data_IF_146785543730
#
_entry.id   IF_146785543730
#
_cell.length_a   1.000
_cell.length_b   1.000
_cell.length_c   1.000
_cell.angle_alpha   90.00
_cell.angle_beta   90.00
_cell.angle_gamma   90.00
#
_symmetry.space_group_name_H-M   'P 1'
#
loop_
_entity.id
_entity.type
_entity.pdbx_description
1 polymer ?
#
# COMPACT_ATOMS: atom_id res chain seq x y z
N UNK A 1 -9.85 6.00 32.18
CA UNK A 1 -10.11 4.73 30.90
C UNK A 1 -9.24 4.03 30.62
N UNK A 2 -8.63 3.03 30.59
CA UNK A 2 -7.49 2.19 30.29
C UNK A 2 -7.34 1.89 28.84
N UNK A 3 -6.47 2.57 28.25
CA UNK A 3 -6.16 2.05 26.75
C UNK A 3 -5.48 1.31 26.54
N UNK A 4 -6.09 0.52 26.48
CA UNK A 4 -5.14 -1.21 25.91
C UNK A 4 -4.19 -0.83 24.52
N UNK A 5 -3.79 -1.43 24.39
CA UNK A 5 -2.73 -1.37 23.28
C UNK A 5 -2.68 -2.36 22.93
N UNK A 6 -3.32 -2.59 21.28
CA UNK A 6 -3.31 -4.28 21.04
C UNK A 6 -2.07 -4.12 19.52
N UNK A 7 -1.16 -4.79 19.45
CA UNK A 7 0.08 -4.77 18.33
C UNK A 7 -0.04 -6.25 17.70
N UNK A 8 -0.25 -6.53 16.33
CA UNK A 8 -1.07 -7.56 15.88
C UNK A 8 -0.29 -7.99 14.97
N UNK A 9 0.43 -8.71 14.56
CA UNK A 9 2.06 -9.11 13.68
C UNK A 9 0.88 -10.23 12.83
N UNK A 10 0.58 -10.11 11.61
CA UNK A 10 0.04 -11.02 10.39
C UNK A 10 1.19 -11.48 9.43
N UNK A 11 1.28 -12.91 9.71
CA UNK A 11 1.70 -14.21 8.35
C UNK A 11 0.65 -14.78 7.68
N UNK A 12 1.04 -14.63 6.54
CA UNK A 12 0.34 -15.44 5.27
C UNK A 12 0.86 -16.54 5.64
N UNK A 13 0.36 -17.66 5.48
CA UNK A 13 1.24 -19.36 5.21
C UNK A 13 0.98 -19.35 3.47
N UNK A 14 1.65 -19.28 2.77
CA UNK A 14 1.26 -20.28 1.77
C UNK A 14 2.07 -21.54 1.42
N UNK A 15 0.77 -22.57 1.45
CA UNK A 15 1.51 -23.84 0.64
C UNK A 15 2.15 -24.23 0.09
N UNK A 16 3.59 -24.35 0.45
CA UNK A 16 4.55 -24.50 -0.96
C UNK A 16 4.11 -25.73 -1.60
N UNK A 17 3.96 -26.23 -2.47
CA UNK A 17 4.02 -27.45 -3.24
C UNK A 17 5.60 -27.01 -3.81
N UNK A 18 6.15 -28.10 -3.68
CA UNK A 18 8.08 -27.99 -4.46
C UNK A 18 7.33 -28.96 -5.63
N UNK A 19 8.09 -28.85 -6.83
CA UNK A 19 8.10 -29.65 -8.03
C UNK A 19 9.25 -29.23 -8.61
N UNK A 20 10.51 -29.86 -8.58
CA UNK A 20 11.72 -29.98 -8.99
C UNK A 20 11.36 -30.21 -10.67
N UNK A 21 12.02 -29.20 -11.17
CA UNK A 21 12.62 -29.17 -12.77
C UNK A 21 14.05 -28.47 -12.87
N UNK A 22 14.97 -29.88 -13.25
CA UNK A 22 16.32 -29.25 -13.60
C UNK A 22 16.48 -28.48 -15.24
N UNK A 23 17.58 -28.11 -14.64
CA UNK A 23 18.05 -27.44 -16.03
C UNK A 23 18.45 -27.18 -17.51
N UNK A 24 18.28 -26.34 -18.17
CA UNK A 24 19.15 -26.26 -19.31
C UNK A 24 19.51 -24.94 -19.57
N UNK A 25 20.87 -24.71 -19.60
CA UNK A 25 21.93 -23.32 -19.88
C UNK A 25 21.74 -23.21 -21.86
N UNK A 26 21.60 -21.89 -21.34
CA UNK A 26 21.59 -20.88 -22.91
C UNK A 26 22.46 -19.51 -22.33
N UNK A 27 24.18 -19.43 -22.37
CA UNK A 27 24.84 -18.19 -22.17
C UNK A 27 24.26 -17.31 -23.13
N UNK A 28 23.97 -15.79 -22.75
CA UNK A 28 24.46 -14.74 -23.30
C UNK A 28 25.55 -13.83 -22.37
N UNK A 29 25.98 -13.12 -22.91
CA UNK A 29 27.54 -12.60 -22.28
C UNK A 29 26.89 -11.83 -20.88
N UNK A 30 26.74 -12.04 -19.79
CA UNK A 30 26.82 -11.06 -18.37
C UNK A 30 28.00 -10.04 -18.32
N UNK A 31 28.00 -9.06 -18.97
CA UNK A 31 28.89 -7.99 -18.10
C UNK A 31 28.39 -7.47 -16.58
N UNK A 32 29.95 -7.88 -15.86
CA UNK A 32 29.68 -8.23 -14.36
C UNK A 32 29.21 -6.46 -13.89
N UNK A 33 28.08 -6.68 -13.79
CA UNK A 33 27.55 -5.40 -12.70
C UNK A 33 27.66 -6.68 -11.57
N UNK A 34 28.87 -6.18 -10.77
CA UNK A 34 28.93 -6.70 -9.04
C UNK A 34 27.95 -5.90 -8.63
N UNK A 35 26.79 -6.52 -8.42
CA UNK A 35 25.79 -6.02 -7.46
C UNK A 35 26.37 -5.70 -6.07
N UNK A 36 26.72 -4.43 -6.23
CA UNK A 36 26.59 -3.81 -4.48
C UNK A 36 25.38 -4.26 -3.88
N UNK A 37 25.31 -4.98 -3.18
CA UNK A 37 24.30 -5.40 -2.79
C UNK A 37 23.71 -3.75 -1.42
N UNK A 38 23.19 -3.11 -2.49
CA UNK A 38 22.68 -1.94 -1.93
C UNK A 38 21.97 -2.59 -0.66
N UNK A 39 22.91 -1.79 0.64
CA UNK A 39 22.07 -1.82 1.67
C UNK A 39 21.19 -1.14 2.23
N UNK A 40 19.88 -1.47 2.28
CA UNK A 40 18.59 -0.96 2.25
C UNK A 40 18.99 0.32 3.32
N UNK A 41 18.72 1.87 3.03
CA UNK A 41 19.01 2.10 4.13
C UNK A 41 17.95 2.25 5.12
N UNK A 42 18.41 2.55 6.54
CA UNK A 42 17.60 2.39 7.98
C UNK A 42 16.06 3.14 7.76
N UNK A 43 16.19 4.22 6.85
CA UNK A 43 14.43 4.59 6.69
C UNK A 43 13.66 4.41 6.08
N UNK A 44 14.16 2.57 5.60
CA UNK A 44 13.38 2.01 4.37
C UNK A 44 13.49 0.35 5.41
N UNK A 45 12.25 -0.40 4.56
CA UNK A 45 12.27 -1.97 5.61
C UNK A 45 13.44 -2.53 5.25
N UNK A 46 13.61 -3.52 6.13
CA UNK A 46 14.90 -4.33 6.05
C UNK A 46 14.49 -5.52 5.66
N UNK A 47 13.11 -5.74 5.42
CA UNK A 47 12.51 -6.83 4.23
C UNK A 47 12.33 -6.79 3.11
N UNK A 48 12.67 -5.83 2.33
CA UNK A 48 12.03 -5.47 0.92
C UNK A 48 13.01 -6.29 0.52
N UNK A 49 12.35 -7.26 -1.11
CA UNK A 49 13.39 -7.58 -2.14
C UNK A 49 13.76 -6.76 -3.18
N UNK A 50 14.83 -6.50 -2.98
CA UNK A 50 15.30 -6.07 -4.11
C UNK A 50 15.75 -6.32 -5.61
N UNK A 51 15.26 -7.93 -5.18
CA UNK A 51 15.66 -8.54 -6.61
C UNK A 51 14.05 -9.19 -6.77
N UNK A 52 13.36 -8.64 -6.62
CA UNK A 52 11.48 -9.09 -6.74
C UNK A 52 11.31 -8.24 -7.76
N UNK A 53 10.12 -8.74 -8.34
CA UNK A 53 9.21 -7.99 -9.45
C UNK A 53 8.24 -7.59 -8.75
N UNK A 54 7.68 -5.99 -8.92
CA UNK A 54 6.17 -6.04 -7.84
C UNK A 54 5.92 -5.33 -9.44
N UNK A 55 4.54 -6.07 -9.10
CA UNK A 55 3.58 -5.40 -10.34
C UNK A 55 2.46 -5.12 -10.20
N UNK A 56 1.49 -4.39 -10.87
CA UNK A 56 0.46 -3.25 -10.50
C UNK A 56 -0.14 -4.02 -11.62
N UNK A 57 -1.74 -3.82 -11.53
CA UNK A 57 -2.62 -4.02 -12.48
C UNK A 57 -3.12 -2.61 -12.58
N UNK A 58 -3.20 -2.07 -14.15
CA UNK A 58 -4.12 -0.79 -14.58
C UNK A 58 -5.45 -0.98 -14.83
N UNK A 59 -6.63 -0.65 -13.54
CA UNK A 59 -7.65 -0.52 -13.38
C UNK A 59 -8.76 0.46 -14.40
N UNK A 60 -7.98 1.68 -14.56
CA UNK A 60 -8.51 2.57 -14.96
C UNK A 60 -7.03 3.23 -15.82
N UNK A 61 -7.24 3.94 -16.58
CA UNK A 61 -6.84 4.42 -17.60
C UNK A 61 -6.93 6.26 -18.27
N UNK A 62 -6.40 7.04 -18.48
CA UNK A 62 -7.52 8.05 -19.76
C UNK A 62 -6.76 7.89 -20.87
N UNK A 63 -5.87 8.03 -20.91
CA UNK A 63 -5.13 7.20 -22.64
C UNK A 63 -3.63 8.08 -22.09
N UNK A 64 -2.86 7.89 -23.63
CA UNK A 64 -1.57 7.99 -23.93
C UNK A 64 -0.83 9.13 -22.91
N UNK A 65 0.57 9.05 -22.36
CA UNK A 65 1.06 9.59 -21.62
C UNK A 65 2.52 9.95 -21.86
N UNK A 66 3.14 10.99 -22.18
CA UNK A 66 4.66 11.37 -22.30
C UNK A 66 5.15 10.85 -21.09
N UNK A 67 6.55 10.62 -20.99
CA UNK A 67 7.51 9.98 -20.07
C UNK A 67 8.34 11.47 -20.42
N UNK A 68 8.90 11.79 -19.10
CA UNK A 68 9.86 12.98 -19.18
C UNK A 68 10.78 12.96 -17.74
N UNK A 69 12.44 12.80 -18.43
CA UNK A 69 13.07 12.71 -16.64
C UNK A 69 13.92 14.48 -16.10
N UNK A 70 14.39 14.49 -15.45
CA UNK A 70 14.61 15.56 -15.09
C UNK A 70 15.99 16.58 -15.83
N UNK A 71 16.07 16.04 -16.93
CA UNK A 71 16.76 16.83 -18.30
C UNK A 71 16.53 17.58 -18.88
N UNK A 72 15.52 18.71 -18.37
CA UNK A 72 14.55 19.57 -19.52
C UNK A 72 14.91 20.81 -19.82
N UNK A 73 16.59 21.01 -19.91
CA UNK A 73 16.87 21.82 -20.62
C UNK A 73 17.88 20.82 -22.01
N UNK A 74 17.83 19.88 -21.81
CA UNK A 74 17.82 19.01 -23.55
C UNK A 74 16.88 19.42 -24.32
N UNK A 75 17.90 19.34 -25.90
CA UNK A 75 16.82 19.53 -26.55
C UNK A 75 15.16 19.00 -27.01
N UNK A 76 15.16 17.86 -26.39
CA UNK A 76 13.84 16.97 -26.26
C UNK A 76 13.04 17.59 -24.78
N UNK A 77 13.52 18.39 -24.02
CA UNK A 77 12.92 18.79 -22.43
C UNK A 77 12.74 17.18 -21.95
N UNK A 78 14.14 16.58 -21.83
CA UNK A 78 14.06 15.17 -20.96
C UNK A 78 12.88 14.29 -21.81
N UNK A 79 12.31 14.19 -22.65
CA UNK A 79 11.12 13.20 -23.46
C UNK A 79 11.95 12.20 -23.35
N UNK A 80 11.43 10.66 -23.30
CA UNK A 80 11.88 9.47 -23.29
C UNK A 80 10.81 8.66 -24.11
N UNK A 81 9.31 9.19 -24.14
CA UNK A 81 8.63 8.66 -25.46
C UNK A 81 7.29 8.22 -24.12
N UNK A 82 6.11 8.03 -24.89
CA UNK A 82 4.22 7.92 -24.75
C UNK A 82 4.67 6.48 -23.81
N UNK A 83 3.85 6.35 -23.19
CA UNK A 83 3.50 5.10 -22.56
C UNK A 83 1.64 4.98 -22.36
N UNK A 84 1.14 4.08 -22.79
CA UNK A 84 0.10 3.61 -22.62
C UNK A 84 -0.56 1.79 -22.29
N UNK A 85 -0.49 1.42 -20.86
CA UNK A 85 -0.99 0.44 -21.01
C UNK A 85 -2.49 -0.02 -20.93
N UNK A 86 -3.23 0.95 -21.39
CA UNK A 86 -4.67 0.50 -21.43
C UNK A 86 -5.26 -0.10 -20.17
N UNK A 87 -6.44 0.12 -19.79
CA UNK A 87 -7.19 -0.43 -19.00
C UNK A 87 -7.01 -2.50 -19.04
N UNK A 88 -6.45 -3.08 -17.68
CA UNK A 88 -5.86 -4.13 -17.91
C UNK A 88 -4.76 -4.51 -18.24
N UNK A 89 -3.60 -3.42 -18.46
CA UNK A 89 -2.35 -3.69 -18.58
C UNK A 89 -1.74 -3.91 -17.21
N UNK A 90 -0.37 -3.42 -17.28
CA UNK A 90 0.49 -3.87 -15.82
C UNK A 90 1.92 -2.55 -16.02
N UNK A 91 2.34 -2.56 -15.12
CA UNK A 91 3.31 -1.55 -14.40
C UNK A 91 4.47 -2.35 -13.75
N UNK A 92 5.48 -2.94 -14.41
CA UNK A 92 6.59 -3.82 -13.53
C UNK A 92 7.36 -2.65 -13.03
N UNK A 93 7.99 -2.73 -11.64
CA UNK A 93 8.68 -2.08 -11.10
C UNK A 93 9.92 -3.13 -10.57
N UNK A 94 11.13 -3.09 -10.77
CA UNK A 94 12.48 -3.82 -10.44
C UNK A 94 13.10 -3.18 -9.73
N UNK A 95 13.58 -3.06 -7.86
CA UNK A 95 14.58 -2.02 -7.66
C UNK A 95 16.11 -2.60 -7.87
N UNK A 96 16.60 -1.14 -8.46
CA UNK A 96 17.79 -1.57 -8.80
C UNK A 96 19.27 -1.11 -7.43
N UNK A 97 18.44 -0.41 -6.56
CA UNK A 97 19.06 0.01 -5.68
C UNK A 97 18.73 1.41 -5.03
N UNK A 98 19.27 1.94 -3.79
CA UNK A 98 19.06 2.92 -3.33
C UNK A 98 20.54 3.79 -3.63
N UNK A 99 20.01 5.32 -4.41
CA UNK A 99 21.43 6.13 -4.71
C UNK A 99 21.17 7.36 -4.38
N UNK A 100 21.94 8.56 -4.60
CA UNK A 100 21.33 9.67 -4.59
C UNK A 100 20.71 10.25 -5.05
N UNK A 101 19.84 11.05 -4.88
CA UNK A 101 18.89 12.10 -6.41
C UNK A 101 19.51 12.35 -7.35
N UNK A 102 18.60 12.29 -8.44
CA UNK A 102 19.31 13.24 -9.45
C UNK A 102 20.11 14.59 -9.26
N UNK A 103 20.78 15.09 -9.47
CA UNK A 103 20.98 16.74 -9.02
C UNK A 103 20.10 17.63 -9.40
N UNK A 104 19.51 17.18 -10.90
CA UNK A 104 18.07 18.02 -11.38
C UNK A 104 16.75 17.79 -10.59
N UNK A 105 16.64 16.73 -9.59
CA UNK A 105 15.50 16.32 -8.97
C UNK A 105 15.10 17.98 -8.02
N UNK A 106 14.09 18.52 -8.79
CA UNK A 106 13.38 19.97 -8.59
C UNK A 106 12.57 20.06 -7.22
N UNK A 107 11.84 18.25 -6.90
CA UNK A 107 10.56 18.27 -6.40
C UNK A 107 10.65 17.41 -5.41
N UNK A 108 11.62 17.11 -4.33
CA UNK A 108 11.31 15.78 -3.89
C UNK A 108 11.83 15.99 -2.30
N UNK A 109 10.93 16.15 -1.43
CA UNK A 109 11.31 15.93 0.09
C UNK A 109 11.78 14.97 1.41
N UNK A 110 12.08 14.30 0.27
CA UNK A 110 12.20 13.01 0.89
C UNK A 110 13.85 13.11 0.94
N UNK A 111 15.17 12.71 2.31
CA UNK A 111 16.28 12.54 1.95
C UNK A 111 16.94 11.11 1.50
N UNK A 112 18.07 11.63 0.85
CA UNK A 112 19.23 10.76 -0.27
C UNK A 112 19.42 9.52 1.29
N UNK A 113 19.60 8.16 1.00
CA UNK A 113 19.74 8.19 -0.49
C UNK A 113 17.91 7.90 -0.71
N UNK A 114 17.60 7.74 -2.02
CA UNK A 114 16.14 7.13 -2.62
C UNK A 114 15.89 6.19 -3.41
N UNK A 115 15.09 4.99 -3.30
CA UNK A 115 14.94 4.25 -3.88
C UNK A 115 15.55 4.34 -5.72
N UNK A 116 15.99 3.36 -6.21
CA UNK A 116 16.02 3.57 -8.07
C UNK A 116 15.67 2.15 -8.64
N UNK A 117 15.38 2.20 -9.62
CA UNK A 117 14.23 1.18 -10.13
C UNK A 117 14.02 1.22 -11.74
N UNK A 118 14.10 0.24 -12.50
CA UNK A 118 13.87 -0.02 -13.55
C UNK A 118 12.08 -0.53 -13.67
N UNK A 119 11.82 0.24 -14.66
CA UNK A 119 10.13 0.51 -14.98
C UNK A 119 9.40 0.03 -16.24
N UNK A 120 8.94 -1.16 -16.86
CA UNK A 120 8.34 -2.31 -17.42
C UNK A 120 7.27 -1.91 -17.67
N UNK A 121 6.29 -1.03 -18.56
CA UNK A 121 4.78 -1.00 -18.64
C UNK A 121 4.15 -1.35 -20.26
N UNK A 122 3.60 -2.44 -19.71
CA UNK A 122 2.61 -3.67 -20.21
C UNK A 122 1.37 -2.81 -20.95
N UNK A 123 0.86 -3.27 -21.99
CA UNK A 123 -0.20 -2.51 -23.02
C UNK A 123 -0.85 -3.96 -22.69
N UNK A 124 -2.65 -3.90 -22.20
CA UNK A 124 -3.30 -4.75 -22.72
C UNK A 124 -4.03 -4.41 -24.24
N UNK A 125 -3.09 -5.30 -25.06
CA UNK A 125 -3.95 -5.63 -26.40
C UNK A 125 -5.01 -6.39 -25.95
N UNK A 126 -6.27 -6.69 -26.44
CA UNK A 126 -7.11 -7.10 -26.73
C UNK A 126 -7.40 -8.62 -25.83
N UNK A 127 -6.72 -8.61 -24.44
CA UNK A 127 -6.51 -9.44 -23.35
C UNK A 127 -4.91 -9.91 -23.32
N UNK A 128 -4.19 -9.61 -23.92
CA UNK A 128 -2.56 -9.94 -24.27
C UNK A 128 -1.88 -8.76 -23.73
N UNK A 129 -0.85 -9.24 -22.69
CA UNK A 129 -0.18 -7.73 -22.30
C UNK A 129 1.01 -8.33 -23.60
N UNK A 130 1.55 -6.60 -23.92
CA UNK A 130 2.62 -6.42 -25.44
C UNK A 130 3.50 -5.38 -24.30
N UNK A 131 4.97 -5.91 -24.57
CA UNK A 131 5.40 -4.30 -23.80
C UNK A 131 5.28 -3.20 -24.77
N UNK A 132 4.65 -2.14 -24.20
CA UNK A 132 4.86 -0.34 -24.52
C UNK A 132 5.77 0.13 -24.25
N UNK A 133 6.39 0.09 -23.14
CA UNK A 133 7.59 1.18 -22.45
C UNK A 133 8.08 0.94 -21.30
N UNK A 134 9.77 1.27 -21.95
CA UNK A 134 10.83 0.42 -20.62
C UNK A 134 11.82 1.75 -20.48
N UNK A 135 12.29 2.02 -19.23
CA UNK A 135 13.42 2.69 -19.03
C UNK A 135 13.59 1.84 -17.67
N UNK A 136 15.49 1.96 -17.43
CA UNK A 136 16.35 1.53 -16.46
C UNK A 136 16.72 2.37 -15.39
N UNK A 137 16.88 2.17 -14.24
CA UNK A 137 17.64 2.90 -13.09
C UNK A 137 16.50 4.30 -13.09
N UNK A 138 15.38 4.32 -12.93
CA UNK A 138 14.87 5.78 -12.70
C UNK A 138 15.11 5.75 -11.18
N UNK A 139 14.87 7.09 -10.67
CA UNK A 139 14.67 7.20 -9.35
C UNK A 139 13.07 7.32 -9.23
N UNK A 140 12.82 6.81 -8.19
CA UNK A 140 11.58 6.91 -7.15
C UNK A 140 10.67 8.08 -7.60
N UNK A 141 11.05 8.97 -7.54
CA UNK A 141 10.55 10.40 -7.83
C UNK A 141 10.58 10.57 -8.75
N UNK A 142 11.04 10.23 -9.89
CA UNK A 142 11.08 10.33 -11.58
C UNK A 142 9.52 9.55 -11.78
N UNK A 143 9.81 8.20 -11.44
CA UNK A 143 8.51 7.24 -11.25
C UNK A 143 7.25 7.83 -10.89
N UNK A 144 7.64 8.42 -9.65
CA UNK A 144 6.31 9.27 -9.23
C UNK A 144 5.72 10.41 -9.65
N UNK A 145 6.21 11.32 -10.08
CA UNK A 145 5.88 12.51 -11.13
C UNK A 145 5.50 12.10 -12.16
N UNK A 146 6.37 11.16 -12.70
CA UNK A 146 5.56 10.73 -14.50
C UNK A 146 4.09 9.95 -14.20
N UNK A 147 4.13 9.21 -12.72
CA UNK A 147 2.66 8.15 -13.18
C UNK A 147 2.05 9.19 -12.24
N UNK A 148 2.25 10.33 -11.48
CA UNK A 148 1.37 11.67 -10.61
C UNK A 148 0.80 10.61 -8.95
N UNK A 149 2.01 9.93 -8.75
CA UNK A 149 2.07 9.12 -7.64
C UNK A 149 2.46 9.77 -6.38
N UNK A 150 2.56 11.64 -6.37
CA UNK A 150 2.85 12.28 -5.23
C UNK A 150 1.89 13.42 -5.64
N UNK A 151 2.22 14.77 -5.09
CA UNK A 151 2.08 15.74 -5.09
C UNK A 151 2.65 17.55 -4.63
N UNK A 152 3.15 18.22 -5.40
CA UNK A 152 3.97 19.44 -4.80
C UNK A 152 5.44 18.57 -4.76
N UNK A 153 6.27 18.84 -3.88
CA UNK A 153 7.45 18.00 -3.22
C UNK A 153 7.04 17.04 -2.76
N UNK A 154 6.06 16.58 -2.28
CA UNK A 154 5.65 15.46 -1.43
C UNK A 154 5.59 14.22 -2.73
N UNK A 155 6.52 13.14 -3.05
CA UNK A 155 6.53 12.26 -3.93
C UNK A 155 6.98 11.17 -3.65
N UNK A 156 6.30 10.58 -2.84
CA UNK A 156 6.34 9.14 -2.28
C UNK A 156 6.74 7.70 -3.07
N UNK A 157 5.78 8.29 -4.53
CA UNK A 157 6.00 7.31 -5.42
C UNK A 157 5.65 5.83 -5.16
N UNK A 158 6.45 4.19 -5.60
CA UNK A 158 6.34 2.82 -5.42
C UNK A 158 6.78 2.88 -4.03
N UNK A 159 8.19 3.06 -3.22
CA UNK A 159 7.96 2.99 -2.16
C UNK A 159 8.35 4.51 -1.21
N UNK A 160 7.51 4.15 -0.18
CA UNK A 160 8.27 5.31 0.81
C UNK A 160 9.24 4.61 2.04
N UNK A 161 9.60 5.95 2.72
CA UNK A 161 10.30 5.27 3.99
C UNK A 161 9.45 4.92 5.11
N UNK A 162 9.52 4.61 6.13
CA UNK A 162 8.89 3.88 7.43
C UNK A 162 9.45 4.14 8.72
N UNK A 163 10.52 4.66 8.88
CA UNK A 163 10.96 4.91 10.30
C UNK A 163 10.05 5.82 11.02
N UNK A 164 9.79 6.94 10.18
CA UNK A 164 9.32 7.83 11.18
C UNK A 164 7.81 8.40 10.10
N UNK A 165 6.93 7.64 10.53
CA UNK A 165 5.71 7.67 9.76
C UNK A 165 4.77 8.97 10.07
N UNK A 166 5.51 9.76 11.48
CA UNK A 166 4.57 10.53 11.93
C UNK A 166 5.15 12.32 11.29
N UNK A 167 6.57 11.69 10.86
CA UNK A 167 6.92 12.82 10.12
C UNK A 167 6.47 13.01 8.86
N UNK A 168 6.17 11.85 8.10
CA UNK A 168 6.01 11.61 6.37
C UNK A 168 4.19 12.05 6.61
N UNK A 169 3.32 11.89 7.22
CA UNK A 169 2.35 12.25 7.26
C UNK A 169 1.91 13.95 7.87
N UNK A 170 2.83 14.56 8.79
CA UNK A 170 3.02 15.94 8.78
C UNK A 170 3.87 16.20 7.08
N UNK A 171 4.76 15.73 6.78
CA UNK A 171 4.94 16.43 5.20
C UNK A 171 4.06 16.68 4.03
N UNK A 172 3.47 15.26 3.91
CA UNK A 172 2.06 15.06 3.24
C UNK A 172 1.03 16.19 3.76
N UNK A 173 0.87 16.41 4.68
CA UNK A 173 0.07 17.68 5.50
C UNK A 173 0.42 18.79 4.78
N UNK A 174 1.67 19.30 5.16
CA UNK A 174 2.28 21.07 4.70
C UNK A 174 2.61 21.15 3.75
N UNK A 175 2.78 19.62 2.85
CA UNK A 175 3.15 20.17 1.33
C UNK A 175 1.84 20.37 0.51
N UNK A 176 0.61 19.90 1.18
CA UNK A 176 -0.87 20.32 0.82
C UNK A 176 -1.18 21.41 0.54
N UNK A 177 -0.80 22.20 2.01
CA UNK A 177 -1.15 23.62 2.31
C UNK A 177 -0.11 24.44 1.77
N UNK A 178 0.77 24.04 1.90
CA UNK A 178 2.15 25.04 1.28
C UNK A 178 2.47 24.81 0.08
N UNK A 179 2.63 23.70 -0.92
CA UNK A 179 3.15 23.17 -1.68
C UNK A 179 2.54 24.51 -2.66
N UNK A 180 3.42 24.21 -4.15
CA UNK A 180 3.16 24.89 -5.59
C UNK A 180 1.78 25.46 -6.15
N UNK A 181 0.99 24.17 -5.94
CA UNK A 181 -0.42 23.38 -5.67
C UNK A 181 -1.00 23.46 -4.54
N UNK A 182 -1.37 24.32 -3.63
CA UNK A 182 -1.94 24.54 -2.91
C UNK A 182 -3.43 23.58 -3.05
N UNK A 183 -3.63 23.06 -1.60
CA UNK A 183 -4.88 21.59 -1.41
C UNK A 183 -5.02 21.18 -0.30
N UNK A 184 -6.00 20.50 0.13
CA UNK A 184 -6.42 19.45 1.00
C UNK A 184 -6.01 18.53 1.00
N UNK A 185 -5.17 17.99 2.26
CA UNK A 185 -4.62 16.35 1.98
C UNK A 185 -5.44 15.74 3.52
N UNK A 186 -5.77 14.64 3.53
CA UNK A 186 -6.40 13.89 4.69
C UNK A 186 -5.03 12.33 4.54
N UNK A 187 -5.01 12.39 5.56
CA UNK A 187 -3.69 11.39 6.15
C UNK A 187 -4.23 10.40 6.78
N UNK A 188 -4.56 9.17 6.57
CA UNK A 188 -4.80 8.16 7.91
C UNK A 188 -4.10 7.45 7.80
N UNK A 189 -4.01 6.28 9.26
CA UNK A 189 -3.08 5.37 9.46
C UNK A 189 -4.03 4.51 9.85
N UNK A 190 -3.22 2.75 9.40
CA UNK A 190 -4.04 2.13 10.20
C UNK A 190 -3.03 0.97 10.84
N UNK A 191 -3.31 -0.15 11.21
CA UNK A 191 -2.42 -0.68 11.52
C UNK A 191 -1.77 -1.11 10.52
N UNK A 192 -2.07 -1.86 9.39
CA UNK A 192 -0.86 -2.45 8.16
C UNK A 192 -0.78 -1.25 7.09
N UNK A 193 -2.21 -0.38 6.85
CA UNK A 193 -1.61 0.65 5.75
C UNK A 193 -1.62 2.02 6.12
N UNK A 194 -1.24 2.77 5.74
CA UNK A 194 -1.46 4.71 5.45
C UNK A 194 -1.99 4.77 4.13
N UNK A 195 -2.73 5.41 4.30
CA UNK A 195 -3.44 6.31 3.28
C UNK A 195 -3.50 7.72 3.31
N UNK A 196 -3.34 7.99 2.41
CA UNK A 196 -2.74 9.37 1.66
C UNK A 196 -3.77 10.19 0.77
N UNK A 197 -4.73 11.10 0.79
CA UNK A 197 -5.27 11.84 -0.22
C UNK A 197 -5.42 12.93 -0.43
N UNK A 198 -5.14 13.59 -1.84
CA UNK A 198 -5.00 14.90 -1.75
C UNK A 198 -5.52 15.77 -3.19
N UNK A 199 -6.48 16.75 -2.92
CA UNK A 199 -6.97 17.33 -3.45
C UNK A 199 -7.21 18.80 -3.87
N UNK A 200 -6.14 19.30 -4.85
CA UNK A 200 -6.59 20.64 -5.57
C UNK A 200 -7.60 21.49 -5.72
N UNK A 201 -7.70 22.88 -6.07
CA UNK A 201 -9.00 23.49 -6.38
C UNK A 201 -8.63 23.66 -8.42
N UNK A 202 -7.33 23.00 -8.40
CA UNK A 202 -6.76 22.95 -9.67
C UNK A 202 -7.25 21.49 -10.73
N UNK A 203 -7.97 20.60 -10.15
CA UNK A 203 -8.33 19.23 -10.34
C UNK A 203 -7.43 18.04 -10.88
N UNK A 204 -6.50 18.64 -9.84
CA UNK A 204 -5.21 17.63 -9.20
C UNK A 204 -6.07 17.14 -8.02
N UNK A 205 -5.90 15.45 -8.24
CA UNK A 205 -6.25 14.20 -6.81
C UNK A 205 -5.45 13.15 -6.94
N UNK A 206 -4.84 13.08 -6.31
CA UNK A 206 -4.08 11.45 -6.27
C UNK A 206 -4.37 11.29 -4.25
N UNK A 207 -4.58 9.81 -4.24
CA UNK A 207 -5.22 8.72 -3.89
C UNK A 207 -4.58 7.36 -3.63
N UNK A 208 -3.61 7.62 -2.18
CA UNK A 208 -2.33 6.25 -1.89
C UNK A 208 -2.67 5.76 -0.99
N UNK A 209 -2.51 4.58 -1.33
CA UNK A 209 -2.66 3.52 0.42
C UNK A 209 -0.72 2.62 -0.17
N UNK A 210 -0.79 3.14 0.67
CA UNK A 210 0.95 2.03 0.70
C UNK A 210 0.99 1.23 2.25
N UNK A 211 1.59 0.22 2.29
CA UNK A 211 1.71 -0.53 3.06
C UNK A 211 2.57 -0.23 4.52
N UNK A 212 2.47 0.08 5.59
CA UNK A 212 3.17 0.10 6.70
C UNK A 212 4.36 0.05 7.06
N UNK A 213 4.64 -1.67 6.41
CA UNK A 213 5.49 -1.92 7.55
C UNK A 213 6.54 -2.32 6.20
N UNK A 214 6.46 -2.29 5.16
CA UNK A 214 7.42 -2.15 3.90
C UNK A 214 7.76 -0.97 3.30
N UNK A 215 6.32 -0.25 3.20
CA UNK A 215 6.43 1.16 2.52
C UNK A 215 6.01 0.78 1.13
N UNK A 216 5.66 -0.19 0.70
CA UNK A 216 5.41 -0.27 -1.00
C UNK A 216 4.11 0.56 -1.00
N UNK A 217 4.06 0.81 -2.38
CA UNK A 217 2.47 1.30 -2.77
C UNK A 217 1.59 0.19 -2.81
N UNK A 218 0.31 -0.03 -2.70
CA UNK A 218 -0.61 -0.88 -2.66
C UNK A 218 -1.64 -0.55 -3.56
N UNK A 219 -2.37 0.79 -3.18
CA UNK A 219 -3.02 1.04 -4.37
C UNK A 219 -2.64 2.26 -4.69
N UNK A 220 -3.06 3.03 -6.00
CA UNK A 220 -3.38 4.02 -6.28
C UNK A 220 -4.39 4.69 -7.00
N UNK A 221 -5.23 6.10 -7.19
CA UNK A 221 -5.73 6.93 -7.78
C UNK A 221 -5.14 8.25 -8.06
N UNK A 222 -5.32 8.87 -9.44
CA UNK A 222 -4.97 9.84 -9.46
C UNK A 222 -5.15 10.10 -11.20
N UNK A 223 -5.43 11.66 -10.76
CA UNK A 223 -5.96 12.69 -11.78
C UNK A 223 -5.16 14.06 -11.79
N UNK A 224 -5.45 14.30 -13.33
CA UNK A 224 -4.56 15.98 -13.28
C UNK A 224 -4.86 16.17 -14.90
N UNK A 225 -6.04 17.17 -15.09
CA UNK A 225 -6.56 17.56 -16.62
C UNK A 225 -7.10 16.84 -17.26
N UNK A 226 -6.62 16.04 -17.94
CA UNK A 226 -6.95 14.77 -18.89
C UNK A 226 -5.94 13.81 -18.54
N UNK A 227 -5.18 13.58 -17.46
CA UNK A 227 -5.13 12.48 -17.17
C UNK A 227 -5.45 11.78 -16.61
N UNK A 228 -5.84 10.36 -16.23
CA UNK A 228 -6.74 9.68 -14.86
C UNK A 228 -5.90 8.22 -15.02
N UNK A 229 -5.35 7.62 -14.07
CA UNK A 229 -5.09 6.79 -13.70
C UNK A 229 -5.24 6.06 -12.28
N UNK A 230 -5.93 4.75 -12.43
CA UNK A 230 -6.08 3.48 -11.13
C UNK A 230 -4.82 2.20 -11.30
N UNK A 231 -3.96 1.87 -10.40
CA UNK A 231 -3.34 1.14 -9.96
C UNK A 231 -3.60 0.28 -8.59
N UNK A 232 -3.27 -1.21 -8.78
CA UNK A 232 -3.38 -2.11 -7.52
C UNK A 232 -2.20 -3.25 -7.80
N UNK A 233 -1.50 -3.23 -6.81
CA UNK A 233 -0.57 -3.98 -6.64
C UNK A 233 -1.21 -5.61 -6.56
N UNK A 234 -0.34 -6.50 -7.02
CA UNK A 234 -0.71 -7.81 -7.38
C UNK A 234 0.18 -8.67 -5.98
N UNK A 235 1.01 -7.53 -5.93
CA UNK A 235 2.12 -8.45 -4.43
C UNK A 235 1.03 -7.99 -3.16
N UNK A 236 -0.10 -7.58 -3.23
CA UNK A 236 -0.90 -7.31 -2.18
C UNK A 236 -2.17 -7.54 -2.55
N UNK A 237 -2.43 -8.72 -3.15
CA UNK A 237 -3.65 -9.51 -3.18
C UNK A 237 -4.41 -10.07 -1.84
N UNK A 238 -5.26 -9.32 -1.47
CA UNK A 238 -5.88 -9.82 -0.46
C UNK A 238 -7.15 -11.00 -0.76
N UNK A 239 -6.65 -12.07 -0.38
CA UNK A 239 -7.44 -13.66 -0.46
C UNK A 239 -8.68 -13.45 0.27
N UNK A 240 -9.21 -13.32 -0.21
CA UNK A 240 -10.85 -13.64 0.94
C UNK A 240 -11.17 -14.51 0.98
N UNK A 241 -10.58 -15.68 0.67
CA UNK A 241 -10.83 -17.02 0.83
C UNK A 241 -10.10 -17.51 2.39
N UNK A 242 -9.07 -16.66 2.41
CA UNK A 242 -8.27 -17.04 3.84
C UNK A 242 -8.25 -16.36 4.99
N UNK A 243 -8.43 -17.25 6.08
CA UNK A 243 -8.69 -17.03 7.15
C UNK A 243 -7.16 -16.17 8.04
N UNK A 244 -7.00 -14.78 8.14
CA UNK A 244 -6.02 -14.36 8.45
C UNK A 244 -5.53 -14.12 10.10
N UNK A 245 -4.83 -14.72 10.18
CA UNK A 245 -4.13 -15.50 12.24
C UNK A 245 -3.05 -14.38 12.17
N UNK A 246 -3.54 -13.28 13.05
CA UNK A 246 -2.36 -12.24 14.07
C UNK A 246 -2.24 -12.75 15.59
N UNK A 247 -0.96 -12.75 15.30
CA UNK A 247 -0.38 -13.24 16.70
C UNK A 247 0.01 -11.75 17.65
N UNK A 248 -0.98 -11.52 18.95
CA UNK A 248 -0.76 -10.62 20.02
C UNK A 248 0.62 -10.85 20.18
N UNK A 249 1.16 -9.70 20.30
CA UNK A 249 2.29 -9.44 21.07
C UNK A 249 2.31 -8.72 22.47
N UNK A 250 1.25 -7.99 22.51
CA UNK A 250 0.89 -7.57 24.45
C UNK A 250 -0.80 -7.39 24.04
N UNK A 251 -1.48 -7.77 25.45
CA UNK A 251 -2.74 -7.42 25.44
C UNK A 251 -2.98 -7.15 27.02
N UNK A 252 -3.78 -6.28 27.27
CA UNK A 252 -4.21 -5.47 28.35
C UNK A 252 -5.00 -6.26 29.03
N UNK A 253 -6.19 -5.88 29.34
CA UNK A 253 -7.35 -6.19 30.15
C UNK A 253 -8.43 -6.17 28.75
N UNK A 254 -9.58 -7.61 29.58
CA UNK A 254 -10.35 -7.62 28.31
C UNK A 254 -10.93 -6.77 27.95
N UNK A 255 -11.19 -6.21 26.77
CA UNK A 255 -12.06 -5.22 25.98
C UNK A 255 -13.44 -5.47 25.51
N UNK A 256 -14.19 -4.75 26.06
CA UNK A 256 -15.93 -4.96 25.83
C UNK A 256 -16.03 -4.32 24.34
N UNK A 257 -16.72 -5.70 24.08
CA UNK A 257 -17.18 -5.43 22.83
C UNK A 257 -18.75 -5.15 22.67
N UNK A 258 -19.07 -4.21 22.18
CA UNK A 258 -20.37 -3.15 21.29
C UNK A 258 -21.08 -3.46 20.04
N UNK A 259 -21.80 -3.79 19.68
CA UNK A 259 -22.17 -3.83 17.87
C UNK A 259 -22.45 -2.17 17.34
N UNK A 260 -22.79 -1.53 16.44
CA UNK A 260 -22.81 -0.48 16.11
C UNK A 260 -24.34 0.28 16.88
N UNK A 261 -25.15 -0.56 17.49
CA UNK A 261 -26.33 0.33 17.62
C UNK A 261 -25.75 0.09 19.55
N UNK A 262 -24.53 0.23 19.94
CA UNK A 262 -24.23 0.55 21.38
C UNK A 262 -24.91 -1.14 21.98
N UNK A 263 -25.09 -2.41 21.85
CA UNK A 263 -25.70 -3.44 22.26
C UNK A 263 -24.37 -4.49 22.62
N UNK A 264 -24.11 -4.46 24.31
CA UNK A 264 -23.49 -5.34 24.84
C UNK A 264 -22.87 -6.72 24.38
N UNK A 265 -22.24 -7.30 23.35
CA UNK A 265 -21.61 -8.37 22.73
C UNK A 265 -21.14 -10.03 24.16
N UNK A 266 -20.52 -8.82 24.55
CA UNK A 266 -19.22 -9.76 25.39
C UNK A 266 -18.19 -8.73 25.94
N UNK A 267 -16.96 -9.63 26.40
CA UNK A 267 -15.47 -9.47 26.59
C UNK A 267 -14.72 -10.63 25.47
N UNK A 268 -14.14 -9.72 24.18
CA UNK A 268 -13.08 -9.90 23.84
C UNK A 268 -11.64 -10.31 24.85
N UNK A 269 -11.01 -11.36 25.47
CA UNK A 269 -10.03 -11.89 25.78
C UNK A 269 -9.06 -12.71 25.22
N UNK A 270 -7.86 -12.11 25.44
CA UNK A 270 -6.93 -13.23 24.70
C UNK A 270 -5.70 -12.87 25.99
N UNK A 271 -4.07 -13.63 25.69
CA UNK A 271 -3.21 -12.97 26.21
C UNK A 271 -1.80 -12.49 25.42
N UNK A 272 -1.04 -12.32 25.96
CA UNK A 272 0.08 -11.92 24.89
C UNK A 272 0.64 -13.60 24.20
N UNK A 273 1.24 -13.27 23.59
CA UNK A 273 0.78 -14.91 22.15
C UNK A 273 -0.57 -15.36 21.65
N UNK A 274 -1.27 -14.94 22.20
CA UNK A 274 -2.50 -15.50 21.72
C UNK A 274 -2.77 -14.93 19.98
N UNK A 275 -3.83 -15.32 19.44
CA UNK A 275 -4.01 -15.15 17.87
C UNK A 275 -5.57 -14.52 18.00
N UNK A 276 -5.19 -13.76 17.18
CA UNK A 276 -6.51 -13.28 16.72
C UNK A 276 -6.92 -13.73 14.95
N UNK A 277 -7.94 -14.53 14.99
CA UNK A 277 -8.32 -15.28 13.75
C UNK A 277 -9.86 -14.14 12.79
N UNK A 278 -9.46 -13.70 11.94
CA UNK A 278 -10.37 -12.86 11.03
C UNK A 278 -10.71 -13.29 9.72
N UNK A 279 -11.69 -13.91 9.42
CA UNK A 279 -12.16 -14.23 8.32
C UNK A 279 -13.05 -13.25 7.31
N UNK A 280 -12.91 -13.15 6.49
CA UNK A 280 -13.46 -12.43 5.03
C UNK A 280 -15.14 -13.35 4.68
N UNK A 281 -16.36 -12.69 4.85
CA UNK A 281 -17.16 -13.22 4.42
C UNK A 281 -18.10 -12.82 3.08
N UNK A 282 -17.80 -11.82 2.59
CA UNK A 282 -18.23 -10.79 2.07
C UNK A 282 -18.40 -9.44 1.91
N UNK A 283 -18.68 -8.58 0.92
CA UNK A 283 -19.16 -7.31 0.90
C UNK A 283 -20.69 -7.12 1.00
N UNK A 284 -21.08 -6.32 2.20
CA UNK A 284 -22.61 -6.35 2.50
C UNK A 284 -22.88 -5.17 2.64
N UNK A 285 -24.12 -4.67 3.04
CA UNK A 285 -24.98 -2.94 3.22
C UNK A 285 -24.49 -3.13 4.39
N UNK A 286 -23.47 -1.60 4.58
CA UNK A 286 -23.39 -0.79 5.75
C UNK A 286 -24.54 -0.78 6.72
N UNK A 287 -23.95 -1.01 7.58
CA UNK A 287 -25.53 -0.33 9.01
C UNK A 287 -25.89 1.38 8.88
N UNK A 288 -26.93 1.11 9.59
CA UNK A 288 -27.30 2.68 8.87
C UNK A 288 -26.81 3.46 10.32
N UNK A 289 -26.21 3.31 11.63
CA UNK A 289 -25.58 3.67 12.07
C UNK A 289 -23.88 3.18 11.91
N UNK A 290 -23.50 2.74 11.34
CA UNK A 290 -21.86 2.91 10.80
C UNK A 290 -21.78 4.48 10.55
N UNK A 291 -21.22 5.08 10.92
CA UNK A 291 -20.04 6.49 10.56
C UNK A 291 -19.07 6.53 9.48
N UNK A 292 -18.35 5.26 9.50
CA UNK A 292 -17.29 5.43 8.57
C UNK A 292 -17.21 6.24 7.16
N UNK A 293 -16.25 6.25 6.51
CA UNK A 293 -16.08 7.21 5.58
C UNK A 293 -16.67 5.91 4.04
N UNK A 294 -16.34 4.69 4.68
CA UNK A 294 -16.30 4.15 3.38
C UNK A 294 -17.84 3.91 2.60
N UNK A 295 -17.66 4.21 1.71
CA UNK A 295 -19.06 3.68 1.09
C UNK A 295 -19.83 2.67 0.76
N UNK A 296 -21.10 2.33 0.31
CA UNK A 296 -21.39 0.55 0.65
C UNK A 296 -21.34 0.59 -0.57
N UNK A 297 -21.31 -0.69 -1.05
CA UNK A 297 -21.29 -2.17 0.15
C UNK A 297 -20.03 -2.05 0.94
N UNK A 298 -19.88 -2.19 2.36
CA UNK A 298 -18.14 -2.81 3.03
C UNK A 298 -18.14 -4.25 3.98
N UNK A 299 -16.86 -3.85 3.72
CA UNK A 299 -16.64 -5.10 4.33
C UNK A 299 -16.52 -6.21 5.35
N UNK A 300 -17.48 -7.42 5.30
CA UNK A 300 -17.74 -8.26 6.45
C UNK A 300 -16.96 -9.31 7.20
N UNK A 301 -16.99 -9.35 8.34
CA UNK A 301 -15.76 -10.03 8.71
C UNK A 301 -16.81 -11.29 10.08
N UNK A 302 -15.95 -12.52 10.26
CA UNK A 302 -15.96 -13.36 11.79
C UNK A 302 -14.41 -13.20 12.02
N UNK A 303 -14.68 -12.58 13.45
CA UNK A 303 -13.28 -12.91 14.37
C UNK A 303 -13.32 -13.61 15.39
N UNK A 304 -12.56 -14.08 15.51
CA UNK A 304 -11.95 -14.39 16.63
C UNK A 304 -10.95 -15.11 17.79
N UNK A 305 -11.07 -14.63 18.84
CA UNK A 305 -9.93 -14.41 19.48
C UNK A 305 -9.24 -16.17 20.28
N UNK A 306 -8.00 -16.00 20.56
CA UNK A 306 -7.61 -17.21 20.85
C UNK A 306 -6.72 -17.10 21.60
N UNK A 307 -6.84 -17.64 23.07
CA UNK A 307 -5.60 -17.72 23.71
C UNK A 307 -4.73 -18.70 23.72
N UNK A 308 -3.87 -18.42 23.86
CA UNK A 308 -2.50 -19.16 23.80
C UNK A 308 -1.86 -19.46 25.70
N UNK A 309 -2.22 -20.33 25.86
CA UNK A 309 -1.56 -21.05 27.40
C UNK A 309 -0.41 -22.21 26.89
N UNK A 310 0.85 -21.90 26.59
CA UNK A 310 1.58 -22.82 26.88
C UNK A 310 1.53 -23.39 25.83
N UNK A 311 0.85 -23.30 24.64
CA UNK A 311 1.41 -23.53 23.22
C UNK A 311 -0.41 -24.15 23.11
N UNK A 312 -1.27 -24.44 23.62
CA UNK A 312 -2.41 -25.07 24.21
C UNK A 312 -3.76 -23.59 23.30
N UNK A 313 -4.00 -23.50 22.21
CA UNK A 313 -4.74 -22.72 21.87
C UNK A 313 -6.65 -22.96 22.32
N UNK A 314 -6.92 -22.29 23.23
CA UNK A 314 -8.12 -22.08 23.19
C UNK A 314 -8.68 -20.95 23.01
N UNK A 315 -10.50 -21.09 22.08
CA UNK A 315 -11.13 -20.35 21.87
C UNK A 315 -11.58 -19.61 22.91
N UNK A 316 -11.88 -18.00 22.89
CA UNK A 316 -12.14 -17.46 24.08
C UNK A 316 -13.46 -16.39 23.81
N UNK A 317 -13.55 -15.89 22.61
CA UNK A 317 -14.77 -15.27 22.04
C UNK A 317 -14.65 -15.32 20.69
N UNK A 318 -16.08 -15.39 20.14
CA UNK A 318 -16.40 -15.23 18.09
C UNK A 318 -17.49 -14.22 18.00
N UNK A 319 -16.93 -13.78 17.22
CA UNK A 319 -18.24 -12.61 16.63
C UNK A 319 -18.31 -13.08 15.29
N UNK A 320 -19.40 -13.15 14.75
CA UNK A 320 -20.15 -13.61 13.28
C UNK A 320 -20.42 -12.32 12.61
N UNK A 321 -20.26 -11.88 11.18
CA UNK A 321 -21.18 -11.38 10.41
C UNK A 321 -20.92 -9.85 10.98
N UNK A 322 -19.85 -9.43 11.36
CA UNK A 322 -19.66 -7.91 11.57
C UNK A 322 -19.41 -6.99 10.42
N UNK A 323 -19.58 -5.88 10.67
CA UNK A 323 -18.79 -5.25 9.67
C UNK A 323 -17.43 -4.83 10.34
N UNK A 324 -16.70 -4.57 9.01
CA UNK A 324 -14.96 -4.53 9.24
C UNK A 324 -14.97 -3.30 10.05
N UNK A 325 -15.92 -2.43 9.60
CA UNK A 325 -16.19 -1.17 10.62
C UNK A 325 -16.32 -1.23 12.46
N UNK A 326 -17.41 -1.92 12.55
CA UNK A 326 -17.24 -2.55 14.14
C UNK A 326 -16.13 -2.90 14.93
N UNK A 327 -15.86 -3.71 14.03
CA UNK A 327 -13.96 -4.63 14.64
C UNK A 327 -12.97 -3.26 14.94
N UNK A 328 -13.33 -2.28 13.64
CA UNK A 328 -11.90 -1.16 14.62
C UNK A 328 -12.87 -0.55 14.83
N UNK A 329 -13.74 -0.02 15.49
CA UNK A 329 -14.93 0.90 16.61
C UNK A 329 -14.08 0.27 18.45
N UNK A 330 -13.99 -0.85 18.48
CA UNK A 330 -14.04 -1.99 19.93
C UNK A 330 -12.39 -2.34 19.76
N UNK A 331 -11.61 -2.14 18.70
CA UNK A 331 -10.25 -2.50 18.41
C UNK A 331 -9.63 -1.34 18.66
N UNK A 332 -10.32 -0.37 18.34
CA UNK A 332 -9.89 1.11 18.23
C UNK A 332 -8.37 1.48 16.95
N UNK A 333 -9.18 0.61 16.14
CA UNK A 333 -8.27 0.52 14.97
C UNK A 333 -8.59 1.28 13.65
N UNK A 334 -8.29 2.48 14.08
CA UNK A 334 -8.78 3.71 13.44
C UNK A 334 -8.42 4.79 14.15
N UNK A 335 -8.71 6.28 12.99
CA UNK A 335 -9.24 7.37 14.14
C UNK A 335 -10.37 8.23 13.68
N UNK A 336 -10.85 9.34 14.03
CA UNK A 336 -12.22 9.62 13.78
C UNK A 336 -13.28 8.85 13.41
N UNK A 337 -13.90 8.91 11.66
CA UNK A 337 -14.54 8.20 11.39
C UNK A 337 -13.95 7.58 10.25
N UNK A 338 -12.59 6.84 10.49
CA UNK A 338 -11.62 6.02 9.57
C UNK A 338 -11.58 5.04 10.55
N UNK A 339 -12.64 3.78 10.03
CA UNK A 339 -12.66 2.78 10.94
C UNK A 339 -12.81 1.37 10.13
N UNK A 340 -11.15 1.82 9.57
CA UNK A 340 -11.02 0.45 8.65
C UNK A 340 -10.31 -0.85 9.25
N UNK A 341 -10.73 -1.17 10.10
CA UNK A 341 -10.50 -2.28 10.85
C UNK A 341 -9.13 -3.03 10.11
N UNK A 342 -9.73 -4.57 9.41
CA UNK A 342 -8.65 -5.41 9.27
C UNK A 342 -8.54 -5.16 7.63
N UNK A 343 -9.36 -4.21 6.74
CA UNK A 343 -9.39 -4.05 5.91
C UNK A 343 -9.96 -2.97 5.22
N UNK A 344 -8.66 -2.04 4.10
CA UNK A 344 -9.19 -1.29 3.11
C UNK A 344 -10.46 -1.28 2.42
N UNK A 345 -11.17 -1.31 1.87
CA UNK A 345 -11.93 -1.05 0.67
C UNK A 345 -11.10 -0.33 -0.27
N UNK A 346 -10.69 -0.90 -1.56
CA UNK A 346 -10.33 -0.05 -2.58
C UNK A 346 -11.08 0.20 -3.20
N UNK A 347 -12.18 0.10 -3.76
CA UNK A 347 -13.45 0.08 -4.17
C UNK A 347 -14.09 1.17 -3.74
N UNK A 348 -13.56 2.78 -4.42
CA UNK A 348 -14.13 4.01 -4.07
C UNK A 348 -13.73 4.73 -3.13
#
# INVERSE_FOLDING_TARGET
>A
MAIGTIIIYSSSQTNEFEEDIKTSSNLKLKIPFTPNIATIPPNYSQDLDLDGLYVYNVTNFGGPSSWYNFSWWLPNYGYEGDWDPRIGGQIKINFTGFYDKDPNNWGDIFDDPIPWMDIEIMKNDSGVLVENFKLTNRSNTEIAYNLILGYNDFQPGILMPIDNLTNIKKLAIDQASEGYYPGFSIVEETYNFLYIDFENTGGIKTSLIYDRWTGLLVWANSTSGGYNMEINSLNFTFNRDLAFNYTLMEFGEPVKWFNLTDEFKGYANTNATGIINVNFIGDYNKDLNDKSIFDNPIPWINITFIENNTGILNTNFTLCNISNSEAALNLHMGFNNFSSGFLIPTDN
#
